data_IF_097633909130
#
_entry.id   IF_097633909130
#
_cell.length_a   1.000
_cell.length_b   1.000
_cell.length_c   1.000
_cell.angle_alpha   90.00
_cell.angle_beta   90.00
_cell.angle_gamma   90.00
#
_symmetry.space_group_name_H-M   'P 1'
#
loop_
_entity.id
_entity.type
_entity.pdbx_description
1 polymer ?
#
# COMPACT_ATOMS: atom_id res chain seq x y z
N UNK A 1 8.66 55.27 14.50
CA UNK A 1 8.31 54.75 12.91
C UNK A 1 8.12 52.92 13.45
N UNK A 2 7.19 52.62 13.08
CA UNK A 2 6.99 50.56 13.39
C UNK A 2 7.23 50.94 11.54
N UNK A 3 8.34 49.32 12.07
CA UNK A 3 8.72 48.36 10.84
C UNK A 3 7.84 47.70 10.59
N UNK A 4 6.49 48.09 9.67
CA UNK A 4 5.73 46.29 10.24
C UNK A 4 6.24 45.76 9.19
N UNK A 5 5.78 44.25 9.70
CA UNK A 5 6.48 43.22 9.10
C UNK A 5 5.66 42.77 8.20
N UNK A 6 6.48 42.46 6.86
CA UNK A 6 5.85 42.51 5.45
C UNK A 6 5.13 41.31 5.55
N UNK A 7 4.16 41.55 4.86
CA UNK A 7 2.78 40.99 5.00
C UNK A 7 3.14 39.70 4.02
N UNK A 8 4.35 39.19 3.54
CA UNK A 8 4.54 38.22 2.87
C UNK A 8 5.54 36.97 3.37
N UNK A 9 5.90 37.72 4.98
CA UNK A 9 6.73 36.64 5.88
C UNK A 9 5.49 36.31 6.67
N UNK A 10 4.38 37.12 6.86
CA UNK A 10 2.97 36.52 8.02
C UNK A 10 2.59 35.08 6.76
N UNK A 11 2.31 35.27 5.62
CA UNK A 11 1.60 34.38 4.77
C UNK A 11 2.28 32.99 4.49
N UNK A 12 4.13 33.27 4.55
CA UNK A 12 4.48 31.67 4.52
C UNK A 12 5.19 31.29 5.70
N UNK A 13 4.72 32.07 7.04
CA UNK A 13 4.77 31.28 8.43
C UNK A 13 3.10 30.87 8.58
N UNK A 14 2.06 31.20 8.10
CA UNK A 14 1.06 30.31 8.07
C UNK A 14 0.62 29.61 7.20
N UNK A 15 1.21 29.37 5.99
CA UNK A 15 1.47 28.22 5.17
C UNK A 15 2.18 27.08 5.60
N UNK A 16 3.57 27.66 6.36
CA UNK A 16 4.51 26.52 6.58
C UNK A 16 3.54 25.77 8.28
N UNK A 17 2.93 26.96 8.81
CA UNK A 17 1.70 26.00 9.99
C UNK A 17 0.71 24.86 9.82
N UNK A 18 0.45 25.49 8.62
CA UNK A 18 -0.88 24.53 7.45
C UNK A 18 -0.49 23.52 6.92
N UNK A 19 1.04 22.93 6.86
CA UNK A 19 1.75 22.01 6.49
C UNK A 19 2.02 20.62 7.55
N UNK A 20 1.41 21.48 8.86
CA UNK A 20 1.76 20.38 9.75
C UNK A 20 0.89 19.17 9.82
N UNK A 21 1.78 17.90 9.28
CA UNK A 21 1.46 16.84 9.72
C UNK A 21 -0.27 15.94 8.95
N UNK A 22 0.79 15.48 7.72
CA UNK A 22 -0.46 14.25 7.46
C UNK A 22 -0.09 13.45 7.88
N UNK A 23 -1.00 13.08 8.54
CA UNK A 23 -0.65 11.87 9.69
C UNK A 23 -1.62 10.53 8.89
N UNK A 24 -1.16 9.67 7.99
CA UNK A 24 -1.31 8.39 7.77
C UNK A 24 -1.05 7.04 8.11
N UNK A 25 -1.98 7.42 9.41
CA UNK A 25 -2.14 5.75 10.16
C UNK A 25 -3.77 5.51 10.64
N UNK A 26 -4.22 4.40 11.03
CA UNK A 26 -5.23 4.22 11.22
C UNK A 26 -5.92 4.79 12.09
N UNK A 27 -7.64 5.57 12.25
CA UNK A 27 -8.18 5.68 13.41
C UNK A 27 -8.00 4.99 14.99
N UNK A 28 -6.89 5.65 16.07
CA UNK A 28 -7.39 4.84 16.92
C UNK A 28 -8.88 4.23 17.24
N UNK A 29 -9.00 2.71 17.78
CA UNK A 29 -10.37 2.15 18.30
C UNK A 29 -11.15 2.68 19.12
N UNK A 30 -12.25 3.06 19.23
CA UNK A 30 -13.17 3.48 20.44
C UNK A 30 -14.00 2.46 21.22
N UNK A 31 -12.91 1.30 21.20
CA UNK A 31 -13.99 0.29 21.91
C UNK A 31 -13.28 -0.77 21.54
N UNK A 32 -13.37 -2.36 22.66
CA UNK A 32 -12.11 -3.10 22.97
C UNK A 32 -12.13 -3.65 21.53
N UNK A 33 -13.10 -4.02 21.18
CA UNK A 33 -12.98 -4.85 19.43
C UNK A 33 -14.35 -4.36 18.59
N UNK A 34 -13.85 -4.75 17.32
CA UNK A 34 -14.84 -4.36 15.96
C UNK A 34 -14.49 -5.41 14.96
N UNK A 35 -14.89 -6.57 15.49
CA UNK A 35 -15.36 -7.62 14.14
C UNK A 35 -16.01 -7.00 12.91
N UNK A 36 -15.25 -6.97 11.77
CA UNK A 36 -15.68 -6.70 10.41
C UNK A 36 -16.65 -7.41 10.01
N UNK A 37 -17.72 -7.00 9.46
CA UNK A 37 -18.65 -7.50 9.21
C UNK A 37 -18.42 -8.11 7.90
N UNK A 38 -18.97 -9.84 7.70
CA UNK A 38 -18.95 -10.30 6.60
C UNK A 38 -20.23 -9.97 5.75
N UNK A 39 -21.50 -9.39 6.38
CA UNK A 39 -22.82 -10.02 6.22
C UNK A 39 -22.88 -8.63 4.88
N UNK A 40 -22.61 -9.60 3.26
CA UNK A 40 -23.21 -8.82 2.27
C UNK A 40 -25.22 -8.47 1.82
N UNK A 41 -25.63 -9.33 2.60
CA UNK A 41 -27.08 -9.39 2.81
C UNK A 41 -27.95 -8.51 3.62
N UNK A 42 -27.28 -7.31 4.09
CA UNK A 42 -27.85 -6.25 4.63
C UNK A 42 -27.99 -5.48 3.78
N UNK A 43 -28.88 -4.97 3.27
CA UNK A 43 -29.51 -4.17 2.31
C UNK A 43 -29.01 -2.95 3.19
N UNK A 44 -29.04 -2.33 4.43
CA UNK A 44 -29.08 -1.01 4.85
C UNK A 44 -26.94 -1.47 5.26
N UNK A 45 -26.17 -2.24 5.12
CA UNK A 45 -24.81 -2.02 5.10
C UNK A 45 -24.18 -2.05 4.27
N UNK A 46 -25.02 -2.75 2.85
CA UNK A 46 -24.49 -2.93 1.44
C UNK A 46 -24.34 -1.28 0.77
N UNK A 47 -25.81 -0.34 1.41
CA UNK A 47 -25.77 1.22 0.96
C UNK A 47 -25.41 1.64 1.43
N UNK A 48 -24.53 2.34 2.38
CA UNK A 48 -23.45 2.95 2.91
C UNK A 48 -22.01 2.49 3.28
N UNK A 49 -21.32 3.74 3.06
CA UNK A 49 -20.38 3.68 2.83
C UNK A 49 -19.39 4.37 4.22
N UNK A 50 -18.47 3.68 4.58
CA UNK A 50 -17.71 4.41 6.14
C UNK A 50 -16.65 4.13 5.92
N UNK A 51 -15.31 4.86 5.95
CA UNK A 51 -14.16 4.59 6.41
C UNK A 51 -13.71 3.62 7.17
N UNK A 52 -13.23 2.10 6.32
CA UNK A 52 -12.93 0.94 7.12
C UNK A 52 -13.74 0.07 7.11
N UNK A 53 -15.00 -0.43 7.77
CA UNK A 53 -15.71 -1.50 8.03
C UNK A 53 -16.32 -1.45 9.08
N UNK A 54 -17.90 -1.65 8.88
CA UNK A 54 -18.86 -1.62 9.86
C UNK A 54 -18.26 -2.86 10.81
N UNK A 55 -18.77 -2.76 12.01
CA UNK A 55 -18.29 -3.87 13.19
C UNK A 55 -19.91 -4.68 12.71
N UNK A 56 -19.54 -6.20 13.07
CA UNK A 56 -20.36 -7.45 14.04
C UNK A 56 -21.23 -6.99 15.04
N UNK A 57 -22.53 -6.91 15.68
CA UNK A 57 -22.80 -7.40 17.51
C UNK A 57 -21.91 -7.50 18.08
N UNK A 58 -20.58 -7.07 18.64
CA UNK A 58 -20.36 -7.84 19.85
C UNK A 58 -20.54 -9.10 20.85
N UNK A 59 -21.87 -9.00 20.53
CA UNK A 59 -22.35 -10.13 21.76
C UNK A 59 -22.46 -11.53 20.64
N UNK A 60 -22.22 -11.69 19.42
CA UNK A 60 -22.32 -12.59 18.18
C UNK A 60 -20.61 -12.68 18.18
N UNK A 61 -19.13 -12.11 18.87
CA UNK A 61 -18.19 -12.52 17.91
C UNK A 61 -17.72 -13.88 19.10
N UNK A 62 -17.35 -14.83 18.79
CA UNK A 62 -16.44 -15.39 19.01
C UNK A 62 -14.95 -15.55 18.96
N UNK A 63 -14.14 -16.44 19.69
CA UNK A 63 -12.68 -16.70 19.41
C UNK A 63 -12.23 -17.33 17.90
N UNK A 64 -13.02 -17.77 17.29
CA UNK A 64 -12.66 -18.03 16.20
C UNK A 64 -12.74 -16.60 15.12
N UNK A 65 -13.57 -15.75 15.34
CA UNK A 65 -13.19 -14.51 14.59
C UNK A 65 -12.12 -13.26 14.96
N UNK A 66 -11.53 -13.92 15.87
CA UNK A 66 -10.46 -13.02 16.11
C UNK A 66 -8.44 -14.23 15.71
N UNK A 67 -8.94 -15.37 14.87
CA UNK A 67 -8.07 -16.25 15.02
C UNK A 67 -8.28 -16.52 13.44
N UNK A 68 -6.89 -16.73 12.68
CA UNK A 68 -6.29 -16.42 11.42
C UNK A 68 -5.39 -17.32 10.99
N UNK A 69 -5.58 -19.03 10.74
CA UNK A 69 -4.45 -20.04 10.15
C UNK A 69 -4.38 -19.98 8.64
N UNK A 70 -3.17 -20.56 8.26
CA UNK A 70 -2.87 -20.64 7.25
C UNK A 70 -1.15 -20.07 6.61
N UNK A 71 -1.04 -19.09 7.38
CA UNK A 71 0.35 -18.52 7.47
C UNK A 71 1.72 -19.08 7.68
N UNK A 72 1.17 -21.01 8.79
CA UNK A 72 1.77 -21.36 8.44
C UNK A 72 2.24 -22.65 7.59
N UNK A 73 1.71 -22.06 6.19
CA UNK A 73 2.06 -22.94 5.35
C UNK A 73 2.84 -21.58 4.31
N UNK A 74 3.43 -22.16 3.32
CA UNK A 74 4.15 -21.79 2.43
C UNK A 74 3.38 -21.56 1.48
N UNK A 75 3.21 -20.16 0.76
CA UNK A 75 2.29 -19.66 -0.58
C UNK A 75 3.11 -20.45 -2.05
N UNK A 76 2.19 -20.88 -2.71
CA UNK A 76 2.72 -21.29 -4.62
C UNK A 76 3.36 -19.60 -4.69
N UNK A 77 4.19 -19.95 -5.27
CA UNK A 77 5.04 -19.16 -6.10
C UNK A 77 5.49 -19.59 -7.55
N UNK A 78 4.22 -19.76 -8.42
CA UNK A 78 4.53 -20.34 -9.32
C UNK A 78 4.06 -19.24 -10.23
N UNK A 79 4.54 -17.96 -9.98
CA UNK A 79 3.73 -16.75 -11.00
C UNK A 79 4.89 -16.44 -11.93
N UNK A 80 4.41 -15.12 -12.88
CA UNK A 80 4.91 -14.40 -13.49
C UNK A 80 6.17 -13.46 -12.65
N UNK A 81 5.60 -13.17 -11.74
CA UNK A 81 6.76 -11.82 -11.38
C UNK A 81 8.37 -12.28 -10.94
N UNK A 82 8.31 -13.36 -10.22
CA UNK A 82 9.52 -14.15 -9.48
C UNK A 82 10.80 -12.96 -9.24
N UNK A 83 9.91 -11.87 -8.99
CA UNK A 83 11.19 -10.98 -8.51
C UNK A 83 12.25 -10.06 -9.32
N UNK A 84 12.20 -8.66 -9.05
CA UNK A 84 13.29 -7.91 -9.87
C UNK A 84 12.78 -6.49 -9.60
N UNK A 85 13.82 -5.67 -9.20
CA UNK A 85 15.52 -4.98 -9.58
C UNK A 85 15.68 -4.29 -8.85
N UNK A 86 17.69 -4.49 -8.48
CA UNK A 86 18.44 -3.24 -7.64
C UNK A 86 17.83 -1.77 -7.96
N UNK A 87 18.15 -0.54 -7.42
CA UNK A 87 18.99 -0.35 -5.96
C UNK A 87 18.20 0.06 -4.99
N UNK A 88 18.52 -0.15 -3.83
CA UNK A 88 19.06 -0.20 -2.94
C UNK A 88 19.50 -1.16 -1.60
N UNK A 89 20.13 -2.84 -1.87
CA UNK A 89 19.85 -3.39 -1.27
C UNK A 89 21.15 -4.13 0.00
N UNK A 90 19.99 -4.39 0.90
CA UNK A 90 20.39 -4.65 2.25
C UNK A 90 20.00 -6.71 2.07
N UNK A 91 21.24 -7.15 2.11
CA UNK A 91 21.15 -8.98 1.95
C UNK A 91 20.49 -9.19 3.56
N UNK A 92 19.21 -9.70 3.23
CA UNK A 92 18.52 -10.33 4.53
C UNK A 92 18.58 -11.70 4.76
N UNK A 93 19.08 -11.60 6.77
CA UNK A 93 19.17 -13.36 6.47
C UNK A 93 18.29 -13.92 7.00
N UNK A 94 18.33 -14.92 7.80
CA UNK A 94 17.04 -15.58 8.51
C UNK A 94 17.13 -15.08 9.74
N UNK A 95 16.24 -14.19 10.46
CA UNK A 95 16.36 -13.37 12.06
C UNK A 95 16.95 -11.96 11.58
N UNK A 96 16.96 -11.28 10.29
CA UNK A 96 17.42 -10.02 10.09
C UNK A 96 15.89 -9.43 10.43
N UNK A 97 15.52 -8.31 10.70
CA UNK A 97 14.66 -7.19 10.78
C UNK A 97 14.94 -6.28 10.16
N UNK A 98 13.71 -5.90 8.89
CA UNK A 98 14.10 -4.48 8.32
C UNK A 98 12.99 -3.67 7.96
N UNK A 99 12.93 -2.09 7.95
CA UNK A 99 12.00 -1.25 8.21
C UNK A 99 11.82 -0.52 7.02
N UNK A 100 10.80 -0.49 6.39
CA UNK A 100 10.16 0.34 5.18
C UNK A 100 9.49 1.55 5.43
N UNK A 101 9.97 2.95 5.60
CA UNK A 101 8.92 4.27 5.53
C UNK A 101 7.72 4.11 4.39
N UNK A 102 6.44 4.50 5.15
CA UNK A 102 5.15 4.16 4.42
C UNK A 102 5.53 5.05 3.07
N UNK A 103 4.83 4.33 1.77
CA UNK A 103 4.63 4.94 0.95
C UNK A 103 5.87 4.93 -0.34
N UNK A 104 7.00 4.43 0.30
CA UNK A 104 8.21 4.41 -0.53
C UNK A 104 8.25 3.00 -1.34
N UNK A 105 8.46 3.14 -2.45
CA UNK A 105 8.89 1.90 -3.27
C UNK A 105 9.81 1.47 -2.62
N UNK A 106 9.72 -0.62 -2.60
CA UNK A 106 10.86 -1.23 -1.98
C UNK A 106 10.57 -2.61 -2.79
N UNK A 107 11.68 -3.09 -2.61
CA UNK A 107 11.01 -4.81 -3.11
C UNK A 107 12.12 -5.84 -2.49
N UNK A 108 11.61 -7.24 -2.66
CA UNK A 108 12.49 -8.05 -1.86
C UNK A 108 12.60 -8.96 -2.94
N UNK A 109 14.03 -9.99 -3.44
CA UNK A 109 14.35 -11.01 -4.33
C UNK A 109 15.33 -12.12 -3.78
N UNK A 110 14.86 -12.77 -3.85
CA UNK A 110 15.49 -14.03 -3.09
C UNK A 110 17.36 -14.52 -4.18
N UNK A 111 17.83 -13.86 -3.61
CA UNK A 111 19.50 -14.60 -3.76
C UNK A 111 19.61 -16.09 -3.76
N UNK A 112 19.13 -16.97 -2.57
CA UNK A 112 19.42 -18.18 -2.62
C UNK A 112 18.99 -19.05 -3.48
N UNK A 113 19.51 -20.43 -3.42
CA UNK A 113 19.07 -21.56 -4.40
C UNK A 113 18.00 -22.23 -3.38
N UNK A 114 17.37 -21.98 -2.38
CA UNK A 114 16.48 -22.13 -1.86
C UNK A 114 15.05 -21.09 -1.30
N UNK A 115 13.96 -21.60 -1.42
CA UNK A 115 12.95 -21.16 -1.23
C UNK A 115 13.06 -20.37 0.03
N UNK A 116 13.03 -18.75 0.17
CA UNK A 116 12.94 -17.84 1.37
C UNK A 116 11.18 -17.07 1.88
N UNK A 117 11.21 -17.44 3.05
CA UNK A 117 9.93 -16.59 3.55
C UNK A 117 10.34 -15.68 4.35
N UNK A 118 9.29 -14.68 4.34
CA UNK A 118 9.48 -13.05 4.82
C UNK A 118 7.96 -12.55 5.61
N UNK A 119 7.83 -12.42 6.75
CA UNK A 119 6.99 -11.58 7.31
C UNK A 119 6.92 -10.47 7.35
N UNK A 120 5.96 -9.56 6.82
CA UNK A 120 5.56 -8.16 7.05
C UNK A 120 4.53 -7.67 8.00
N UNK A 121 4.82 -7.06 8.71
CA UNK A 121 4.05 -6.22 9.59
C UNK A 121 3.30 -4.61 8.85
N UNK A 122 2.36 -4.48 8.92
CA UNK A 122 2.22 -3.35 8.29
C UNK A 122 1.71 -2.51 9.27
N UNK A 123 1.50 -1.11 10.09
CA UNK A 123 0.94 -0.35 10.60
C UNK A 123 -0.52 0.15 10.18
N UNK A 124 -1.14 -0.54 9.60
CA UNK A 124 -2.65 -0.34 9.20
C UNK A 124 -3.54 -1.82 8.65
N UNK A 125 -4.57 -1.81 9.17
CA UNK A 125 -5.78 -2.79 8.91
C UNK A 125 -5.47 -2.68 7.56
N UNK A 126 -5.75 -1.78 6.61
CA UNK A 126 -5.76 -1.92 4.83
C UNK A 126 -4.39 -1.06 4.45
N UNK A 127 -3.24 -1.70 4.16
CA UNK A 127 -2.23 -1.04 3.93
C UNK A 127 -1.85 -0.50 2.05
N UNK A 128 -3.08 -1.79 1.73
CA UNK A 128 -2.97 -2.03 0.23
C UNK A 128 -1.70 -2.36 -0.54
N UNK A 129 -1.59 -2.69 -1.53
CA UNK A 129 -0.21 -2.87 -2.50
C UNK A 129 -0.79 -2.50 -3.68
N UNK A 130 0.66 -1.63 -4.42
CA UNK A 130 0.59 -0.73 -5.44
C UNK A 130 1.92 -1.43 -6.39
N UNK A 131 1.39 -2.63 -7.14
CA UNK A 131 2.23 -3.90 -7.99
C UNK A 131 2.68 -2.20 -8.96
N UNK A 132 4.24 -1.31 -9.07
CA UNK A 132 4.86 -0.36 -9.83
C UNK A 132 4.49 -1.47 -11.47
N UNK A 133 5.03 -2.02 -11.75
CA UNK A 133 5.33 -2.40 -12.91
C UNK A 133 3.30 -2.36 -13.88
N UNK A 134 2.84 -3.27 -13.09
CA UNK A 134 0.99 -3.78 -13.13
C UNK A 134 0.53 -2.09 -13.35
N UNK A 135 0.59 -1.28 -12.12
CA UNK A 135 -0.05 -0.18 -12.43
C UNK A 135 0.22 0.93 -13.02
N UNK A 136 1.36 0.72 -13.69
CA UNK A 136 1.87 1.58 -15.23
C UNK A 136 1.62 0.97 -16.62
N UNK A 137 1.52 -0.59 -16.43
CA UNK A 137 1.41 -0.91 -18.21
C UNK A 137 0.45 -2.10 -18.00
N UNK A 138 -0.22 -2.16 -16.91
CA UNK A 138 -1.11 -3.33 -16.89
C UNK A 138 -2.92 -2.51 -17.08
N UNK A 139 -2.68 -1.35 -16.26
CA UNK A 139 -3.75 -0.75 -15.96
C UNK A 139 -4.70 -0.65 -16.61
N UNK A 140 -6.16 -0.58 -16.34
CA UNK A 140 -7.36 -0.52 -17.12
C UNK A 140 -8.53 0.71 -16.57
N UNK A 141 -8.71 1.29 -17.88
CA UNK A 141 -7.84 1.49 -19.31
C UNK A 141 -6.36 1.79 -19.13
N UNK A 142 -5.95 1.71 -19.92
CA UNK A 142 -4.25 1.78 -20.38
C UNK A 142 -3.64 3.53 -20.08
N UNK A 143 -2.92 3.50 -19.72
CA UNK A 143 -2.36 4.72 -19.54
C UNK A 143 -1.52 5.11 -20.93
N UNK A 144 -2.20 6.54 -21.67
CA UNK A 144 -1.94 6.75 -22.76
C UNK A 144 -0.12 6.62 -23.72
N UNK A 145 -0.31 6.10 -24.21
CA UNK A 145 0.98 5.68 -24.64
C UNK A 145 2.28 6.45 -24.99
N UNK A 146 1.76 7.47 -25.64
CA UNK A 146 2.34 8.84 -25.52
C UNK A 146 2.87 9.61 -24.32
N UNK A 147 2.40 9.41 -23.24
CA UNK A 147 2.94 10.00 -22.05
C UNK A 147 3.55 8.91 -21.16
N UNK A 148 3.23 7.95 -21.37
CA UNK A 148 4.58 6.60 -20.74
C UNK A 148 6.01 6.63 -22.15
N UNK A 149 5.85 6.19 -23.17
CA UNK A 149 6.95 6.81 -24.06
C UNK A 149 7.91 7.90 -23.80
N UNK A 150 7.03 9.44 -23.55
CA UNK A 150 7.74 10.54 -23.07
C UNK A 150 8.38 10.33 -21.22
N UNK A 151 7.62 9.63 -20.68
CA UNK A 151 8.01 9.32 -19.40
C UNK A 151 9.37 8.60 -19.11
N UNK A 152 9.18 7.41 -19.99
CA UNK A 152 10.63 6.68 -19.86
C UNK A 152 11.70 6.89 -20.42
N UNK A 153 11.46 7.96 -21.50
CA UNK A 153 12.23 8.47 -22.42
C UNK A 153 12.55 7.15 -23.92
N UNK A 154 11.86 6.34 -24.53
CA UNK A 154 11.32 5.08 -25.12
C UNK A 154 10.68 5.73 -26.15
N UNK A 155 10.75 4.77 -27.53
CA UNK A 155 9.83 4.25 -27.83
C UNK A 155 8.67 4.05 -27.90
N UNK A 156 6.94 4.47 -28.58
CA UNK A 156 5.92 3.49 -27.95
C UNK A 156 5.64 2.03 -28.61
N UNK A 157 6.72 1.73 -29.34
CA UNK A 157 6.71 0.29 -29.52
C UNK A 157 7.45 -0.42 -28.36
N UNK A 158 8.40 -0.44 -27.85
CA UNK A 158 8.70 -0.65 -26.05
C UNK A 158 7.41 -0.53 -25.17
N UNK A 159 6.94 0.93 -25.39
CA UNK A 159 5.28 0.58 -24.49
C UNK A 159 4.83 -0.07 -24.82
N UNK A 160 4.03 -0.33 -26.38
CA UNK A 160 3.21 -1.66 -26.55
C UNK A 160 3.76 -2.77 -26.32
N UNK A 161 5.03 -3.13 -26.35
CA UNK A 161 5.41 -4.57 -26.16
C UNK A 161 5.63 -4.71 -24.53
N UNK A 162 5.88 -3.83 -23.49
CA UNK A 162 5.51 -3.97 -22.14
C UNK A 162 4.39 -4.07 -21.86
N UNK A 163 3.32 -3.30 -22.28
CA UNK A 163 1.88 -3.28 -22.05
C UNK A 163 0.95 -4.58 -22.51
N UNK A 164 1.94 -5.44 -23.14
CA UNK A 164 1.39 -6.87 -23.74
C UNK A 164 2.28 -8.09 -22.62
N UNK A 165 2.66 -7.55 -21.76
CA UNK A 165 3.19 -8.42 -20.78
C UNK A 165 2.38 -8.22 -19.31
N UNK A 166 1.74 -7.48 -19.42
CA UNK A 166 0.46 -7.41 -18.28
C UNK A 166 -0.68 -7.79 -18.77
N UNK A 167 -0.92 -8.22 -19.88
CA UNK A 167 -2.38 -8.78 -20.58
C UNK A 167 -2.26 -10.38 -20.31
#
# INVERSE_FOLDING_TARGET
MEKGVPTYLVTVLLFALACSLASAFDPSPLQDFCVASKDSNDTLLSAKFVNGKFCNDPKHATANDFFFSGLDKAGDTSNRQGSNITATAKVINKGDVFVFPVGLIHFQWNMGNTNALVFASLSSQNPRLITIADVVFGADPPINPNVLAKAFQVDKNVINYLEQQFK
#
